data_IF_204742362015
#
_entry.id   IF_204742362015
#
_cell.length_a   1.000
_cell.length_b   1.000
_cell.length_c   1.000
_cell.angle_alpha   90.00
_cell.angle_beta   90.00
_cell.angle_gamma   90.00
#
_symmetry.space_group_name_H-M   'P 1'
#
loop_
_entity.id
_entity.type
_entity.pdbx_description
1 polymer ?
#
# COMPACT_ATOMS: atom_id res chain seq x y z
N UNK A 1 6.77 16.19 7.38
CA UNK A 1 5.93 15.06 7.37
C UNK A 1 4.54 14.16 7.80
N UNK A 2 4.40 14.20 9.03
CA UNK A 2 3.46 14.18 10.03
C UNK A 2 1.95 15.26 10.54
N UNK A 3 0.92 15.32 10.52
CA UNK A 3 0.07 16.74 11.11
C UNK A 3 -1.21 15.70 11.76
N UNK A 4 -1.36 15.78 13.15
CA UNK A 4 -2.89 15.46 13.42
C UNK A 4 -3.09 16.88 14.17
N UNK A 5 -4.64 16.14 14.35
CA UNK A 5 -5.79 17.48 14.69
C UNK A 5 -6.95 16.76 15.07
N UNK A 6 -7.02 17.02 16.30
CA UNK A 6 -8.13 16.86 17.08
C UNK A 6 -9.18 17.95 17.03
N UNK A 7 -10.56 16.93 16.86
CA UNK A 7 -11.68 17.94 16.65
C UNK A 7 -12.70 17.25 17.58
N UNK A 8 -12.98 18.34 18.66
CA UNK A 8 -13.70 18.02 19.60
C UNK A 8 -15.44 18.38 18.97
N UNK A 9 -15.83 17.04 18.81
CA UNK A 9 -17.43 17.00 19.00
C UNK A 9 -18.50 17.79 19.79
N UNK A 10 -18.23 16.48 20.04
CA UNK A 10 -19.32 16.80 21.68
C UNK A 10 -18.19 16.20 22.47
N UNK A 11 -18.90 16.29 23.97
CA UNK A 11 -18.08 15.64 24.95
C UNK A 11 -17.61 14.42 24.94
N UNK A 12 -18.25 13.57 24.76
CA UNK A 12 -17.61 11.91 24.58
C UNK A 12 -17.46 12.20 22.85
N UNK A 13 -17.62 12.45 21.94
CA UNK A 13 -17.42 12.52 20.83
C UNK A 13 -16.27 12.97 20.09
N UNK A 14 -15.13 12.42 20.00
CA UNK A 14 -13.99 13.07 19.34
C UNK A 14 -13.84 12.00 17.59
N UNK A 15 -13.02 13.53 17.13
CA UNK A 15 -12.35 12.89 16.01
C UNK A 15 -10.97 13.51 15.30
N UNK A 16 -10.26 12.24 15.41
CA UNK A 16 -8.26 12.43 15.39
C UNK A 16 -8.33 12.25 13.83
N UNK A 17 -7.87 13.65 13.35
CA UNK A 17 -7.19 13.39 11.81
C UNK A 17 -5.94 13.38 11.90
N UNK A 18 -5.17 12.59 11.15
CA UNK A 18 -3.87 12.23 11.03
C UNK A 18 -3.20 12.22 9.36
N UNK A 19 -2.86 13.41 9.41
CA UNK A 19 -2.04 13.18 7.35
C UNK A 19 -0.54 12.75 7.62
N UNK A 20 -0.24 12.14 7.20
CA UNK A 20 0.85 11.74 7.01
C UNK A 20 1.58 11.49 5.12
N UNK A 21 2.73 12.18 4.91
CA UNK A 21 3.42 11.87 3.75
C UNK A 21 3.72 10.51 3.26
N UNK A 22 3.17 10.06 2.22
CA UNK A 22 3.36 8.68 1.59
C UNK A 22 5.27 8.19 1.64
N UNK A 23 5.67 9.57 1.52
CA UNK A 23 7.44 8.96 2.06
C UNK A 23 8.13 8.49 2.93
N UNK A 24 7.10 8.81 4.02
CA UNK A 24 7.70 7.99 5.46
C UNK A 24 6.67 6.87 5.47
N UNK A 25 5.64 6.76 4.70
CA UNK A 25 4.48 5.62 5.46
C UNK A 25 3.59 5.09 4.40
N UNK A 26 3.53 3.73 4.83
CA UNK A 26 2.38 2.49 3.88
C UNK A 26 1.63 1.85 4.70
N UNK A 27 0.81 1.22 3.69
CA UNK A 27 -0.30 0.37 4.66
C UNK A 27 0.15 -0.51 5.99
N UNK A 28 1.69 -0.96 6.21
CA UNK A 28 1.89 -1.51 6.96
C UNK A 28 2.40 -0.78 8.65
N UNK A 29 3.00 0.64 7.76
CA UNK A 29 3.19 1.73 9.10
C UNK A 29 1.85 1.87 9.66
N UNK A 30 0.77 1.78 8.37
CA UNK A 30 -0.71 2.67 9.04
C UNK A 30 -0.69 1.62 10.36
N UNK A 31 -0.88 0.37 10.15
CA UNK A 31 -1.22 -0.51 11.41
C UNK A 31 -0.37 -0.93 12.68
N UNK A 32 0.56 -0.49 12.59
CA UNK A 32 1.40 -0.42 13.57
C UNK A 32 1.77 0.77 14.18
N UNK A 33 1.36 2.53 13.53
CA UNK A 33 1.05 3.32 14.19
C UNK A 33 -0.05 3.20 14.79
N UNK A 34 -1.23 2.97 14.18
CA UNK A 34 -2.02 3.08 15.11
C UNK A 34 -2.32 2.49 16.44
N UNK A 35 -1.68 1.08 15.93
CA UNK A 35 -1.48 -0.32 17.59
C UNK A 35 -0.59 0.73 18.88
N UNK A 36 0.29 1.61 18.23
CA UNK A 36 1.22 1.92 19.36
C UNK A 36 0.57 3.22 20.00
N UNK A 37 0.20 4.17 19.34
CA UNK A 37 -0.87 4.89 19.27
C UNK A 37 -1.96 4.72 20.51
N UNK A 38 -2.32 3.95 20.26
CA UNK A 38 -4.08 2.90 21.16
C UNK A 38 -2.86 2.65 22.69
N UNK A 39 -1.50 1.86 22.35
CA UNK A 39 -1.12 1.20 23.20
C UNK A 39 -0.77 2.53 24.48
N UNK A 40 -0.03 3.71 24.08
CA UNK A 40 0.81 4.82 24.70
C UNK A 40 -0.67 5.42 25.03
N UNK A 41 -2.06 5.88 24.39
CA UNK A 41 -2.85 6.02 25.03
C UNK A 41 -3.58 5.55 25.87
N UNK A 42 -3.76 4.30 26.15
CA UNK A 42 -4.20 3.45 27.27
C UNK A 42 -3.50 3.42 28.64
N UNK A 43 -1.64 3.50 28.24
CA UNK A 43 -1.32 3.94 29.49
C UNK A 43 -1.42 5.32 30.04
N UNK A 44 -1.24 5.68 29.29
CA UNK A 44 -1.41 7.60 29.78
C UNK A 44 -2.77 7.99 30.37
N UNK A 45 -3.90 7.12 30.18
CA UNK A 45 -4.94 6.88 30.61
C UNK A 45 -5.06 6.76 31.66
N UNK A 46 -4.61 5.46 32.17
CA UNK A 46 -4.57 5.24 33.42
C UNK A 46 -3.49 5.01 34.24
N UNK A 47 -2.06 5.95 33.85
CA UNK A 47 -1.13 5.91 34.79
C UNK A 47 -0.33 4.92 34.99
N UNK A 48 -0.47 4.37 33.68
CA UNK A 48 0.40 3.45 34.10
C UNK A 48 1.79 3.02 33.34
N UNK A 49 3.23 2.41 33.45
CA UNK A 49 3.94 2.62 32.39
C UNK A 49 3.57 2.17 30.86
N UNK A 50 4.31 2.46 29.93
CA UNK A 50 4.87 1.61 28.65
C UNK A 50 5.11 1.29 28.47
N UNK A 51 6.01 0.10 28.01
CA UNK A 51 6.94 -0.73 27.41
C UNK A 51 6.50 -1.47 25.86
N UNK A 52 6.97 -0.43 24.72
CA UNK A 52 7.17 -1.28 23.69
C UNK A 52 8.60 -1.37 23.74
N UNK A 53 8.69 -2.58 22.72
CA UNK A 53 9.71 -3.34 22.61
C UNK A 53 10.57 -2.22 21.22
N UNK A 54 12.35 -1.87 21.59
CA UNK A 54 13.07 -1.46 21.34
C UNK A 54 13.04 -1.82 19.71
N UNK A 55 12.65 -0.99 18.65
CA UNK A 55 13.24 -1.52 17.50
C UNK A 55 14.61 -1.50 16.67
N UNK A 56 14.91 -2.43 16.91
CA UNK A 56 16.57 -3.33 16.58
C UNK A 56 17.10 -2.87 15.59
N UNK A 57 16.18 -2.49 14.40
CA UNK A 57 16.51 -1.70 12.83
C UNK A 57 15.86 -0.49 12.73
N UNK A 58 15.96 0.33 12.76
CA UNK A 58 15.68 1.32 12.28
C UNK A 58 15.64 1.85 10.52
N UNK A 59 14.74 2.53 10.23
CA UNK A 59 14.47 3.06 8.33
C UNK A 59 15.63 2.81 8.06
N UNK A 60 16.96 4.07 8.61
CA UNK A 60 18.21 4.48 8.21
C UNK A 60 18.98 3.27 8.22
N UNK A 61 18.76 2.15 8.82
CA UNK A 61 19.76 1.31 8.86
C UNK A 61 19.38 -0.11 7.70
N UNK A 62 17.63 -0.08 7.44
CA UNK A 62 17.11 -0.45 6.20
C UNK A 62 17.42 -0.02 5.21
N UNK A 63 17.92 1.57 4.55
CA UNK A 63 18.15 2.44 3.47
C UNK A 63 19.61 1.91 3.25
N UNK A 64 20.35 1.62 4.08
CA UNK A 64 21.93 1.38 4.39
C UNK A 64 22.17 0.01 3.51
N UNK A 65 21.42 -0.88 4.42
CA UNK A 65 21.30 -2.60 3.93
C UNK A 65 20.69 -2.69 2.57
N UNK A 66 19.80 -2.35 2.02
CA UNK A 66 19.34 -2.05 0.77
C UNK A 66 20.37 -1.97 0.01
N UNK A 67 21.27 -0.49 -0.02
CA UNK A 67 21.62 0.31 -0.43
C UNK A 67 22.91 -0.77 -1.30
N UNK A 68 22.94 -1.57 0.23
CA UNK A 68 24.82 -2.59 -0.14
C UNK A 68 23.47 -3.77 -0.70
N UNK A 69 22.82 -4.34 -0.62
CA UNK A 69 22.37 -5.42 -1.64
C UNK A 69 21.96 -5.25 -2.85
N UNK A 70 21.72 -3.81 -3.44
CA UNK A 70 21.14 -3.77 -4.70
C UNK A 70 22.66 -3.22 -5.35
N UNK A 71 23.95 -3.73 -5.27
CA UNK A 71 25.09 -3.59 -5.84
C UNK A 71 25.46 -5.07 -7.03
N UNK A 72 26.73 -4.16 -7.36
CA UNK A 72 27.91 -5.67 -8.14
C UNK A 72 26.22 -6.79 -9.08
N UNK A 73 26.94 -7.50 -8.88
CA UNK A 73 26.40 -9.18 -9.57
C UNK A 73 24.69 -8.99 -9.07
N UNK A 74 24.29 -9.15 -7.99
CA UNK A 74 22.72 -9.14 -7.87
C UNK A 74 21.92 -7.90 -8.48
N UNK A 75 22.78 -6.66 -8.05
CA UNK A 75 21.80 -5.68 -9.15
C UNK A 75 21.86 -5.97 -10.78
N UNK A 76 23.16 -6.16 -11.36
CA UNK A 76 23.16 -6.68 -12.50
C UNK A 76 22.31 -7.44 -13.14
N UNK A 77 21.82 -8.69 -12.41
CA UNK A 77 21.16 -9.86 -12.98
C UNK A 77 19.76 -9.39 -12.70
N UNK A 78 19.41 -8.46 -11.76
CA UNK A 78 17.82 -8.19 -11.47
C UNK A 78 17.48 -7.00 -12.88
N UNK A 79 18.53 -6.31 -13.03
CA UNK A 79 18.45 -5.16 -13.66
C UNK A 79 18.17 -5.97 -15.63
N UNK A 80 19.42 -6.99 -15.87
CA UNK A 80 18.70 -8.00 -17.10
C UNK A 80 17.36 -8.62 -16.62
N UNK A 81 17.26 -8.81 -16.01
CA UNK A 81 16.17 -9.40 -16.11
C UNK A 81 14.68 -9.13 -16.25
N UNK A 82 14.69 -7.17 -15.45
CA UNK A 82 13.72 -6.42 -16.04
C UNK A 82 13.54 -5.80 -16.77
N UNK A 83 14.80 -5.57 -17.78
CA UNK A 83 14.87 -4.97 -19.01
C UNK A 83 14.64 -6.47 -20.30
N UNK A 84 14.56 -7.47 -19.99
CA UNK A 84 14.17 -8.85 -20.75
C UNK A 84 12.51 -9.00 -20.46
N UNK A 85 11.77 -8.99 -19.43
CA UNK A 85 10.49 -8.76 -19.23
C UNK A 85 9.96 -8.06 -19.92
N UNK A 86 10.44 -6.65 -19.69
CA UNK A 86 9.96 -5.51 -19.79
C UNK A 86 9.56 -4.94 -21.38
N UNK A 87 10.98 -5.96 -22.21
CA UNK A 87 11.32 -5.01 -23.21
C UNK A 87 10.13 -5.18 -24.32
N UNK A 88 10.29 -4.17 -25.13
CA UNK A 88 8.77 -3.92 -26.05
C UNK A 88 7.43 -3.61 -25.32
N UNK A 89 7.78 -2.94 -24.03
CA UNK A 89 6.49 -2.96 -23.25
C UNK A 89 5.87 -1.60 -23.77
N UNK A 90 4.86 -0.99 -24.17
CA UNK A 90 4.23 0.50 -24.82
C UNK A 90 4.61 1.33 -23.40
N UNK A 91 5.23 2.61 -23.92
CA UNK A 91 5.43 3.25 -22.85
C UNK A 91 4.29 4.15 -22.33
N UNK A 92 3.09 4.21 -23.10
CA UNK A 92 1.80 4.34 -22.74
C UNK A 92 0.69 3.13 -23.04
N UNK A 93 -0.11 2.88 -21.60
CA UNK A 93 -1.39 2.39 -21.97
C UNK A 93 -2.52 3.13 -22.61
N UNK A 94 -2.93 2.98 -23.30
CA UNK A 94 -4.31 3.30 -24.17
C UNK A 94 -5.38 2.89 -23.38
N UNK A 95 -5.87 3.66 -22.29
CA UNK A 95 -7.37 3.29 -21.60
C UNK A 95 -7.94 4.29 -22.39
N UNK A 96 -9.43 3.61 -22.01
CA UNK A 96 -10.59 4.57 -22.61
C UNK A 96 -10.85 5.66 -22.08
N UNK A 97 -10.38 6.86 -22.01
CA UNK A 97 -10.56 8.02 -20.90
C UNK A 97 -11.45 9.02 -21.47
N UNK A 98 -11.95 9.69 -21.15
CA UNK A 98 -12.92 10.58 -21.15
C UNK A 98 -12.45 11.74 -21.37
N UNK A 99 -10.55 12.29 -21.60
CA UNK A 99 -10.30 13.60 -21.89
C UNK A 99 -8.68 13.17 -22.20
N UNK A 100 -8.40 13.55 -22.54
CA UNK A 100 -6.26 13.43 -23.18
C UNK A 100 -6.09 14.06 -21.70
N UNK A 101 -4.45 12.88 -22.02
CA UNK A 101 -3.51 13.62 -21.20
C UNK A 101 -3.28 14.68 -20.91
N UNK A 102 -3.26 15.50 -19.71
CA UNK A 102 -2.44 16.61 -20.03
C UNK A 102 -1.29 16.76 -19.36
N UNK A 103 0.05 17.48 -19.89
CA UNK A 103 1.17 17.89 -19.89
C UNK A 103 1.67 18.32 -18.93
N UNK A 104 0.89 18.86 -17.49
CA UNK A 104 1.32 18.55 -15.89
C UNK A 104 -0.01 18.29 -15.17
N UNK A 105 0.18 16.89 -14.56
CA UNK A 105 -0.60 16.62 -14.06
C UNK A 105 -1.29 17.56 -12.61
N UNK A 106 -2.36 17.51 -12.37
CA UNK A 106 -3.32 18.23 -10.90
C UNK A 106 -3.47 17.39 -10.03
N UNK A 107 -2.93 16.05 -9.82
CA UNK A 107 -3.33 15.10 -8.58
C UNK A 107 -4.54 15.47 -7.88
N UNK A 108 -5.83 15.91 -9.00
CA UNK A 108 -6.82 15.57 -8.94
C UNK A 108 -7.57 14.35 -9.18
N UNK A 109 -7.77 13.61 -7.73
CA UNK A 109 -8.54 12.20 -8.06
C UNK A 109 -9.56 11.47 -7.60
N UNK A 110 -10.29 10.85 -7.53
CA UNK A 110 -11.98 9.82 -6.92
C UNK A 110 -11.36 8.65 -6.92
N UNK A 111 -11.69 8.82 -5.79
CA UNK A 111 -12.17 6.51 -5.34
C UNK A 111 -13.72 5.96 -5.69
N UNK A 112 -13.88 5.47 -6.47
CA UNK A 112 -14.93 4.67 -6.89
C UNK A 112 -14.70 3.12 -6.07
N UNK A 113 -15.25 3.10 -4.87
CA UNK A 113 -15.54 1.59 -4.03
C UNK A 113 -17.10 1.19 -4.83
N UNK A 114 -16.50 -0.30 -4.92
CA UNK A 114 -17.71 -1.02 -5.18
C UNK A 114 -17.31 -2.83 -4.39
N UNK A 115 -18.13 -3.38 -3.99
CA UNK A 115 -18.32 -4.39 -2.82
C UNK A 115 -18.73 -5.78 -3.82
N UNK A 116 -18.29 -6.57 -2.95
CA UNK A 116 -17.71 -7.94 -4.12
C UNK A 116 -19.15 -8.72 -3.29
N UNK A 117 -20.17 -9.30 -3.44
CA UNK A 117 -21.06 -10.09 -2.32
C UNK A 117 -20.40 -11.31 -2.00
N UNK A 118 -20.38 -11.76 -1.17
CA UNK A 118 -19.91 -12.77 0.03
C UNK A 118 -20.11 -14.19 -1.14
N UNK A 119 -20.82 -14.51 -1.80
CA UNK A 119 -21.32 -15.15 -2.49
C UNK A 119 -20.28 -15.89 -3.34
N UNK A 120 -19.69 -14.48 -4.46
CA UNK A 120 -18.81 -14.87 -5.34
C UNK A 120 -17.47 -14.45 -4.62
N UNK A 121 -17.04 -14.33 -3.98
CA UNK A 121 -15.88 -14.29 -3.12
C UNK A 121 -15.35 -15.02 -2.43
N UNK A 122 -16.26 -16.12 -2.03
CA UNK A 122 -16.25 -17.47 -2.19
C UNK A 122 -15.77 -18.42 -2.81
N UNK A 123 -16.98 -18.24 -4.08
CA UNK A 123 -16.70 -19.09 -5.32
C UNK A 123 -14.91 -18.48 -6.03
N UNK A 124 -14.66 -17.27 -6.30
CA UNK A 124 -13.34 -16.97 -6.30
C UNK A 124 -12.29 -17.76 -5.46
N UNK A 125 -12.39 -17.58 -4.38
CA UNK A 125 -11.56 -18.20 -3.40
C UNK A 125 -11.48 -19.90 -3.55
N UNK A 126 -12.47 -20.66 -3.57
CA UNK A 126 -12.68 -21.86 -4.26
C UNK A 126 -11.84 -22.11 -5.47
N UNK A 127 -12.22 -21.58 -6.80
CA UNK A 127 -11.30 -21.43 -8.09
C UNK A 127 -9.75 -21.38 -7.89
N UNK A 128 -9.70 -19.95 -7.02
CA UNK A 128 -8.23 -20.21 -6.75
C UNK A 128 -7.68 -21.60 -6.44
N UNK A 129 -7.91 -21.48 -5.06
CA UNK A 129 -7.42 -23.16 -4.74
C UNK A 129 -7.68 -24.13 -5.34
N UNK A 130 -8.57 -24.64 -6.24
CA UNK A 130 -8.46 -25.61 -7.50
C UNK A 130 -7.68 -25.42 -8.36
N UNK A 131 -7.35 -24.16 -8.92
CA UNK A 131 -6.13 -23.73 -10.00
C UNK A 131 -4.77 -23.62 -9.39
N UNK A 132 -4.51 -23.80 -7.61
CA UNK A 132 -2.94 -23.75 -7.43
C UNK A 132 -2.97 -22.17 -7.49
N UNK A 133 -3.85 -21.18 -7.67
CA UNK A 133 -3.28 -19.63 -7.20
C UNK A 133 -4.17 -19.12 -6.29
N UNK A 134 -2.77 -17.92 -6.15
CA UNK A 134 -4.18 -16.76 -4.91
C UNK A 134 -4.95 -16.46 -5.53
N UNK A 135 -5.50 -16.12 -4.32
CA UNK A 135 -7.00 -14.97 -4.67
C UNK A 135 -6.32 -13.96 -5.80
N UNK A 136 -5.30 -13.56 -5.02
CA UNK A 136 -4.28 -11.60 -6.06
C UNK A 136 -4.42 -12.55 -6.92
N UNK A 137 -3.63 -13.53 -7.71
CA UNK A 137 -3.47 -13.72 -8.91
C UNK A 137 -4.79 -14.10 -10.06
N UNK A 138 -5.95 -14.31 -9.06
CA UNK A 138 -7.14 -14.53 -9.59
C UNK A 138 -7.65 -13.41 -10.25
N UNK A 139 -7.78 -12.02 -8.89
CA UNK A 139 -8.32 -10.89 -9.17
C UNK A 139 -6.92 -10.54 -10.53
N UNK A 140 -6.39 -10.30 -10.28
CA UNK A 140 -5.02 -9.67 -11.24
C UNK A 140 -5.28 -9.97 -12.90
N UNK A 141 -5.34 -11.27 -13.09
CA UNK A 141 -6.19 -11.99 -14.05
C UNK A 141 -7.48 -11.35 -14.47
N UNK A 142 -8.63 -11.19 -13.88
CA UNK A 142 -9.94 -10.71 -14.40
C UNK A 142 -9.45 -9.21 -14.90
N UNK A 143 -8.42 -8.41 -14.17
CA UNK A 143 -8.52 -7.19 -14.27
C UNK A 143 -7.46 -6.85 -15.57
N UNK A 144 -6.96 -7.34 -16.35
CA UNK A 144 -6.27 -7.49 -17.25
C UNK A 144 -7.37 -7.27 -18.44
N UNK A 145 -7.62 -5.98 -19.15
CA UNK A 145 -8.59 -5.75 -19.67
C UNK A 145 -7.91 -6.65 -21.50
N UNK A 146 -8.90 -7.59 -21.87
CA UNK A 146 -9.00 -8.15 -23.02
C UNK A 146 -8.44 -7.37 -24.13
N UNK A 147 -7.45 -7.10 -24.52
CA UNK A 147 -6.84 -6.34 -25.61
C UNK A 147 -7.39 -7.60 -26.95
N UNK A 148 -8.49 -7.61 -27.36
CA UNK A 148 -9.30 -8.19 -28.49
C UNK A 148 -8.18 -8.83 -29.47
N UNK A 149 -8.18 -9.72 -29.11
CA UNK A 149 -7.18 -10.28 -30.45
C UNK A 149 -7.94 -9.77 -32.03
#
# INVERSE_FOLDING_TARGET
MLRLYLFKIEPEYHLLFVTVHHCIFDGWSTAIFLRELTTYYKAYRTGQPVWLPELPVQYADFALWQRERLQGETFANLLTYWREQLAGMPAVLELPTDFPRPSIPNFQGAHCLFELALRLVARLKALSEQEKVTLFMTFLLTSVPYASL
#
